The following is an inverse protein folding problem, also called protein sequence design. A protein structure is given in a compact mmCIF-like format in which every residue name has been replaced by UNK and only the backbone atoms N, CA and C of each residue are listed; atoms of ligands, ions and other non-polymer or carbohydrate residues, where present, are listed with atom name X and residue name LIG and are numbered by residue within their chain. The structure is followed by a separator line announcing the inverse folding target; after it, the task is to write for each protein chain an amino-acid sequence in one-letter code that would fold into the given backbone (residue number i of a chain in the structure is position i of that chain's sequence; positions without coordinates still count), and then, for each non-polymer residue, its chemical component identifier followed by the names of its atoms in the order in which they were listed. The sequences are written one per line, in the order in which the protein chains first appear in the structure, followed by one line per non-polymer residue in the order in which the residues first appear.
data_IF_207821942324
#
_entry.id   IF_207821942324
#
_cell.length_a   1.000
_cell.length_b   1.000
_cell.length_c   1.000
_cell.angle_alpha   90.00
_cell.angle_beta   90.00
_cell.angle_gamma   90.00
#
_symmetry.space_group_name_H-M   'P 1'
#
loop_
_entity.id
_entity.type
_entity.pdbx_description
1 polymer ?
#
# COMPACT_ATOMS: atom_id res chain seq x y z
N UNK A 1 -7.48 -7.39 -11.60
CA UNK A 1 -8.32 -8.19 -10.86
C UNK A 1 -8.64 -7.13 -9.73
N UNK A 2 -10.16 -7.68 -9.47
CA UNK A 2 -11.34 -7.15 -8.66
C UNK A 2 -11.56 -7.73 -7.40
N UNK A 3 -11.70 -6.78 -6.55
CA UNK A 3 -12.58 -7.48 -5.40
C UNK A 3 -13.72 -6.66 -4.26
N UNK A 4 -15.06 -7.21 -4.12
CA UNK A 4 -16.19 -6.43 -3.44
C UNK A 4 -15.40 -7.08 -2.34
N UNK A 5 -15.75 -5.31 -1.45
CA UNK A 5 -15.35 -5.14 -0.17
C UNK A 5 -16.44 -4.53 0.60
N UNK A 6 -17.19 -5.86 1.46
CA UNK A 6 -18.90 -5.48 1.96
C UNK A 6 -18.57 -4.11 2.70
N UNK A 7 -17.52 -4.56 3.75
CA UNK A 7 -17.18 -3.46 5.24
C UNK A 7 -15.91 -3.08 5.49
N UNK A 8 -15.25 -2.40 6.21
CA UNK A 8 -14.08 -2.35 7.03
C UNK A 8 -13.42 -3.91 7.53
N UNK A 9 -13.74 -4.70 7.80
CA UNK A 9 -13.38 -5.78 7.90
C UNK A 9 -12.88 -6.02 7.17
N UNK A 10 -13.44 -6.52 5.50
CA UNK A 10 -13.54 -7.44 4.77
C UNK A 10 -11.94 -6.39 3.61
N UNK A 11 -12.18 -5.34 3.75
CA UNK A 11 -11.11 -4.01 3.60
C UNK A 11 -9.75 -4.64 4.26
N UNK A 12 -9.34 -4.53 5.69
CA UNK A 12 -8.76 -5.12 6.72
C UNK A 12 -8.13 -6.87 6.14
N UNK A 13 -9.12 -7.42 5.69
CA UNK A 13 -8.84 -8.78 5.55
C UNK A 13 -8.21 -8.96 4.39
N UNK A 14 -8.34 -8.10 3.34
CA UNK A 14 -7.77 -7.83 1.74
C UNK A 14 -6.25 -6.90 2.53
N UNK A 15 -6.33 -6.46 3.01
CA UNK A 15 -4.85 -5.98 3.78
C UNK A 15 -3.97 -6.94 4.02
N UNK A 16 -4.44 -7.74 4.98
CA UNK A 16 -3.61 -8.92 5.60
C UNK A 16 -3.25 -10.14 4.73
N UNK A 17 -4.15 -10.31 3.47
CA UNK A 17 -3.92 -11.09 2.61
C UNK A 17 -2.78 -10.82 1.57
N UNK A 18 -2.65 -9.31 1.23
CA UNK A 18 -1.54 -8.98 0.65
C UNK A 18 -0.33 -8.80 1.26
N UNK A 19 -0.51 -8.87 2.50
CA UNK A 19 0.97 -8.65 3.36
C UNK A 19 1.01 -10.00 3.87
N UNK A 20 0.75 -10.91 3.42
CA UNK A 20 1.07 -11.92 3.92
C UNK A 20 1.80 -12.31 2.45
N UNK A 21 1.32 -12.01 1.67
CA UNK A 21 2.27 -12.19 0.28
C UNK A 21 3.68 -11.49 0.09
N UNK A 22 3.72 -10.56 0.87
CA UNK A 22 4.75 -9.60 0.56
C UNK A 22 6.16 -9.93 1.04
N UNK A 23 7.17 -9.26 0.33
CA UNK A 23 8.47 -9.86 1.08
C UNK A 23 9.19 -7.94 0.09
N UNK A 24 10.75 -8.41 0.83
CA UNK A 24 11.32 -6.93 0.67
C UNK A 24 11.77 -7.10 -0.60
N UNK A 25 11.17 -5.22 -1.12
CA UNK A 25 11.48 -5.16 -2.55
C UNK A 25 9.90 -4.42 -2.85
N UNK A 26 9.28 -5.48 -2.44
CA UNK A 26 8.11 -5.12 -2.81
C UNK A 26 7.11 -3.74 -2.67
N UNK A 27 6.41 -3.41 -3.38
CA UNK A 27 5.88 -1.74 -3.77
C UNK A 27 4.81 -2.23 -3.56
N UNK A 28 4.06 -1.58 -2.68
CA UNK A 28 2.74 -1.15 -3.37
C UNK A 28 1.95 0.10 -3.59
N UNK A 29 1.24 0.58 -4.09
CA UNK A 29 0.78 2.27 -4.26
C UNK A 29 -0.70 1.70 -3.66
N UNK A 30 -1.48 2.89 -3.13
CA UNK A 30 -2.56 2.87 -2.74
C UNK A 30 -3.55 4.25 -2.86
N UNK A 31 -4.16 3.95 -4.28
CA UNK A 31 -5.25 5.15 -4.17
C UNK A 31 -7.19 4.97 -3.96
N UNK A 32 -7.53 5.93 -3.92
CA UNK A 32 -8.67 6.06 -3.78
C UNK A 32 -8.78 7.83 -2.81
N UNK A 33 -10.05 8.05 -3.00
CA UNK A 33 -10.62 8.90 -2.32
C UNK A 33 -10.47 8.95 -0.54
N UNK A 34 -10.12 9.77 -0.07
CA UNK A 34 -10.50 10.27 1.85
C UNK A 34 -11.60 9.47 2.39
N UNK A 35 -10.94 8.55 2.67
CA UNK A 35 -12.34 7.96 3.35
C UNK A 35 -12.56 6.96 2.47
N UNK A 36 -11.95 6.47 1.97
CA UNK A 36 -12.31 5.00 0.74
C UNK A 36 -11.44 3.69 1.19
N UNK A 37 -10.79 3.70 2.91
CA UNK A 37 -10.27 2.54 3.50
C UNK A 37 -8.61 2.02 3.31
N UNK A 38 -7.93 3.24 2.83
CA UNK A 38 -6.90 2.53 2.55
C UNK A 38 -5.73 3.03 3.68
N UNK A 39 -6.39 3.70 4.65
CA UNK A 39 -5.27 3.03 6.14
C UNK A 39 -5.80 1.81 6.72
N UNK A 40 -7.36 1.36 6.44
CA UNK A 40 -7.97 0.67 6.93
C UNK A 40 -6.53 -0.79 6.13
N UNK A 41 -6.87 -0.74 4.93
CA UNK A 41 -6.20 -1.61 4.34
C UNK A 41 -4.39 -1.47 4.52
N UNK A 42 -3.89 -0.39 4.97
CA UNK A 42 -2.94 -0.41 5.68
C UNK A 42 -2.04 -0.93 7.10
N UNK A 43 -3.61 -1.02 7.56
CA UNK A 43 -3.04 -1.55 9.04
C UNK A 43 -2.92 -3.26 8.42
N UNK A 44 -3.90 -3.77 7.82
CA UNK A 44 -4.12 -5.34 7.58
C UNK A 44 -2.73 -5.43 6.98
N UNK A 45 -1.93 -4.93 6.14
CA UNK A 45 -0.14 -5.15 5.32
C UNK A 45 0.39 -5.43 6.58
N UNK A 46 0.55 -4.26 7.47
CA UNK A 46 1.13 -3.81 8.33
C UNK A 46 0.79 -5.24 9.13
N UNK A 47 -0.45 -5.48 9.80
CA UNK A 47 -0.51 -6.83 10.79
C UNK A 47 -0.03 -7.99 10.25
N UNK A 48 -0.37 -8.39 9.01
CA UNK A 48 0.63 -9.45 8.21
C UNK A 48 1.84 -9.48 8.03
N UNK A 49 2.57 -8.09 8.14
CA UNK A 49 3.92 -8.45 8.17
C UNK A 49 4.48 -8.31 9.80
N UNK A 50 3.79 -8.49 10.83
CA UNK A 50 4.08 -8.81 12.07
C UNK A 50 4.31 -7.16 12.89
N UNK A 51 3.81 -6.46 12.64
CA UNK A 51 4.46 -5.42 13.04
C UNK A 51 3.19 -4.86 14.23
N UNK A 52 3.60 -5.02 15.00
CA UNK A 52 3.03 -4.93 16.73
C UNK A 52 2.35 -3.55 17.25
N UNK A 53 0.80 -3.80 17.86
CA UNK A 53 0.07 -2.48 18.41
C UNK A 53 -0.70 -1.63 17.32
N UNK A 54 -0.71 -0.82 17.40
CA UNK A 54 -1.60 0.38 16.37
C UNK A 54 -0.42 0.67 15.81
N UNK A 55 -1.12 0.92 14.11
CA UNK A 55 -0.57 1.11 13.68
C UNK A 55 -1.12 2.82 12.82
N UNK A 56 -0.18 3.99 13.36
CA UNK A 56 -1.04 5.07 13.18
C UNK A 56 -0.71 5.53 11.37
N UNK A 57 -1.35 6.50 10.84
CA UNK A 57 -1.32 6.52 9.21
C UNK A 57 -0.54 7.78 9.62
N UNK A 58 0.39 8.06 8.56
CA UNK A 58 1.81 9.00 8.22
C UNK A 58 1.38 10.40 8.08
N UNK A 59 0.22 10.61 8.42
CA UNK A 59 -0.45 12.01 8.23
C UNK A 59 0.44 12.86 8.14
N UNK A 60 0.94 12.99 9.39
CA UNK A 60 1.88 13.83 9.94
C UNK A 60 3.33 13.72 10.02
N UNK A 61 4.02 12.38 9.50
CA UNK A 61 5.29 12.04 9.35
C UNK A 61 5.04 11.95 7.69
N UNK A 62 6.05 12.18 6.58
CA UNK A 62 5.72 11.54 5.13
C UNK A 62 5.76 10.63 5.14
N UNK A 63 6.64 9.45 6.10
CA UNK A 63 7.28 8.08 6.20
C UNK A 63 7.55 7.70 7.66
N UNK A 64 6.78 6.56 7.98
CA UNK A 64 7.16 6.02 8.86
C UNK A 64 7.36 4.86 8.76
N UNK A 65 8.57 4.19 9.38
CA UNK A 65 9.03 2.83 9.56
C UNK A 65 8.78 1.97 10.69
N UNK A 66 8.08 0.80 10.20
CA UNK A 66 7.94 -0.30 11.22
C UNK A 66 8.67 -1.34 11.12
N UNK A 67 8.78 -1.85 12.64
CA UNK A 67 9.55 -3.48 12.58
C UNK A 67 8.36 -4.34 12.41
N UNK A 68 9.09 -5.57 12.04
CA UNK A 68 8.11 -6.67 11.52
C UNK A 68 8.93 -7.41 11.07
N UNK A 69 8.20 -8.87 10.29
CA UNK A 69 9.28 -10.10 10.17
C UNK A 69 9.98 -9.33 8.85
N UNK A 70 9.54 -8.40 8.54
CA UNK A 70 10.39 -7.16 7.05
C UNK A 70 10.35 -6.05 7.51
N UNK A 71 10.84 -5.08 7.94
CA UNK A 71 10.53 -3.65 7.14
C UNK A 71 9.72 -3.27 6.62
N UNK A 72 8.42 -2.29 7.36
CA UNK A 72 7.59 -2.01 6.48
C UNK A 72 7.64 -0.28 6.62
N UNK A 73 8.09 0.48 5.05
CA UNK A 73 8.17 1.96 5.12
C UNK A 73 6.59 2.23 4.59
N UNK A 74 5.86 3.00 5.50
CA UNK A 74 4.27 3.46 4.97
C UNK A 74 4.84 4.93 4.74
N UNK A 75 4.39 5.30 3.72
CA UNK A 75 4.47 6.84 3.39
C UNK A 75 2.73 7.59 2.90
N UNK A 76 2.98 8.63 3.45
CA UNK A 76 1.69 9.12 2.03
C UNK A 76 2.03 10.46 1.86
N UNK A 77 2.18 10.73 0.66
CA UNK A 77 2.57 12.18 -0.19
C UNK A 77 1.25 13.29 -0.36
N UNK A 78 0.54 12.99 0.26
CA UNK A 78 -1.00 13.64 0.27
C UNK A 78 -0.48 15.58 0.61
N UNK A 79 0.26 15.02 1.30
CA UNK A 79 0.78 16.84 1.62
C UNK A 79 1.64 17.26 0.88
N UNK A 80 2.45 16.79 -0.25
CA UNK A 80 4.18 16.92 -0.87
C UNK A 80 2.97 17.70 -2.39
N UNK A 81 3.74 18.68 -2.69
CA UNK A 81 3.48 19.51 -3.64
C UNK A 81 3.87 18.67 -4.79
N UNK A 82 2.85 18.86 -6.22
CA UNK A 82 2.72 17.53 -7.12
C UNK A 82 4.11 17.89 -8.15
N UNK A 83 4.93 16.45 -7.96
CA UNK A 83 6.64 16.61 -9.00
C UNK A 83 7.50 17.10 -7.38
N UNK A 84 7.29 17.52 -6.13
CA UNK A 84 8.39 17.57 -5.35
C UNK A 84 9.23 16.10 -4.96
N UNK A 85 10.66 16.71 -5.00
CA UNK A 85 11.47 15.46 -4.70
C UNK A 85 11.08 14.49 -3.19
N UNK A 86 11.03 13.06 -3.99
CA UNK A 86 11.17 12.34 -2.99
C UNK A 86 12.54 11.35 -2.53
N UNK A 87 13.11 11.40 -3.26
CA UNK A 87 14.59 11.16 -3.07
C UNK A 87 15.18 10.97 -1.66
N UNK A 88 15.38 11.64 -0.54
CA UNK A 88 15.46 11.78 0.70
C UNK A 88 14.49 10.85 1.62
N UNK A 89 12.98 10.18 1.38
CA UNK A 89 12.42 9.59 2.01
C UNK A 89 13.12 8.07 1.94
N UNK A 90 13.85 7.71 0.82
CA UNK A 90 14.19 5.83 1.08
C UNK A 90 13.44 5.24 0.23
N UNK A 91 12.27 5.88 -0.92
CA UNK A 91 11.34 4.60 -0.91
C UNK A 91 11.79 3.96 -1.94
N UNK A 92 12.77 3.61 -1.98
CA UNK A 92 13.94 2.72 -3.32
C UNK A 92 14.69 1.49 -2.32
N UNK A 93 13.83 1.51 -1.33
CA UNK A 93 14.72 -0.11 -0.53
C UNK A 93 14.35 -1.02 -0.89
N UNK A 94 15.52 -2.06 -1.08
CA UNK A 94 15.00 -3.25 -1.49
C UNK A 94 14.94 -4.09 -0.37
N UNK A 95 15.43 -3.80 1.02
CA UNK A 95 15.09 -4.73 1.62
C UNK A 95 13.89 -4.02 2.71
N UNK A 96 12.91 -3.94 2.13
CA UNK A 96 11.20 -3.27 3.25
C UNK A 96 10.57 -3.60 1.92
N UNK A 97 9.64 -3.65 2.78
CA UNK A 97 8.31 -3.66 1.83
C UNK A 97 8.16 -1.81 2.22
N UNK A 98 8.18 -1.38 0.55
CA UNK A 98 6.92 -0.07 0.78
C UNK A 98 5.86 -0.07 0.32
N UNK A 99 5.02 0.62 1.20
CA UNK A 99 3.51 1.32 0.87
C UNK A 99 2.90 2.65 1.23
N UNK A 100 2.88 3.20 -0.30
CA UNK A 100 2.37 4.63 -0.28
C UNK A 100 1.17 4.72 -0.51
N UNK A 101 0.60 5.47 0.06
CA UNK A 101 -0.69 6.29 -0.55
C UNK A 101 -0.87 7.30 -0.99
N UNK A 102 -1.90 8.45 -1.87
CA UNK A 102 -1.10 9.52 -2.65
C UNK A 102 -0.35 9.24 -3.52
N UNK A 103 0.26 8.12 -4.12
CA UNK A 103 1.07 8.26 -5.09
C UNK A 103 1.50 8.60 -6.05
N UNK A 104 0.20 9.05 -6.83
CA UNK A 104 -0.10 10.23 -7.76
C UNK A 104 0.48 11.46 -7.78
N UNK A 105 0.69 12.10 -6.67
CA UNK A 105 1.64 12.83 -6.58
C UNK A 105 3.06 13.27 -6.91
N UNK A 106 3.55 11.98 -6.82
CA UNK A 106 4.70 11.75 -7.29
C UNK A 106 5.25 10.20 -8.36
N UNK A 107 4.13 10.19 -8.83
CA UNK A 107 4.49 8.61 -9.48
C UNK A 107 5.78 8.71 -10.67
N UNK A 108 6.05 9.46 -11.22
CA UNK A 108 7.10 9.00 -11.92
C UNK A 108 8.69 8.89 -11.25
N UNK A 109 8.70 9.47 -9.65
CA UNK A 109 9.64 8.97 -8.73
C UNK A 109 9.65 7.93 -7.93
N UNK A 110 8.66 6.92 -8.00
CA UNK A 110 7.87 5.81 -7.10
C UNK A 110 9.40 4.36 -8.30
N UNK A 111 9.09 3.58 -7.73
CA UNK A 111 9.97 2.35 -8.42
C UNK A 111 8.60 1.74 -9.33
N UNK A 112 9.17 1.65 -10.58
CA UNK A 112 8.75 1.37 -12.01
C UNK A 112 7.77 0.50 -11.82
N UNK A 113 8.90 -0.74 -10.98
CA UNK A 113 7.58 -2.39 -10.85
C UNK A 113 7.39 -2.33 -9.74
N UNK A 114 5.77 -1.74 -9.87
CA UNK A 114 4.69 -1.64 -8.15
C UNK A 114 3.33 -2.30 -8.66
N UNK A 115 2.27 -2.63 -7.34
CA UNK A 115 1.41 -3.29 -7.65
C UNK A 115 0.37 -2.09 -6.94
N UNK A 116 -0.39 -2.06 -7.74
CA UNK A 116 -1.72 -0.69 -7.54
C UNK A 116 -2.90 -1.08 -6.24
N UNK A 117 -2.99 -1.04 -5.86
CA UNK A 117 -4.10 -1.45 -5.44
C UNK A 117 -5.41 -0.03 -5.16
N UNK A 118 -6.43 0.00 -6.34
CA UNK A 118 -7.33 1.09 -6.06
C UNK A 118 -8.75 0.74 -5.47
N UNK A 119 -8.75 2.05 -4.35
CA UNK A 119 -9.89 1.54 -3.69
C UNK A 119 -11.19 2.71 -3.94
N UNK A 120 -12.48 2.21 -4.67
CA UNK A 120 -13.49 2.81 -4.90
C UNK A 120 -14.80 2.96 -4.22
N UNK A 121 -15.58 3.85 -3.74
CA UNK A 121 -16.49 3.64 -3.11
C UNK A 121 -17.80 3.13 -3.97
N UNK A 122 -18.59 2.42 -3.72
CA UNK A 122 -19.57 1.47 -4.27
C UNK A 122 -20.99 1.66 -3.38
N UNK A 123 -21.08 2.63 -2.58
CA UNK A 123 -22.23 3.28 -1.64
C UNK A 123 -22.07 2.71 -0.22
N UNK A 124 -22.34 1.16 0.27
CA UNK A 124 -22.40 0.58 0.85
C UNK A 124 -20.78 -0.38 1.27
N UNK A 125 -20.73 -0.38 -0.06
CA UNK A 125 -18.90 -1.10 0.41
C UNK A 125 -18.12 -0.32 -0.52
N UNK A 126 -17.21 -1.17 -0.44
CA UNK A 126 -15.52 -0.40 -1.38
C UNK A 126 -15.52 -1.63 -2.84
N UNK A 127 -14.79 -1.22 -3.31
CA UNK A 127 -14.65 -2.11 -4.59
C UNK A 127 -13.03 -1.81 -4.79
N UNK A 128 -11.70 -3.05 -4.71
CA UNK A 128 -10.37 -3.02 -4.77
C UNK A 128 -10.25 -3.11 -6.44
N UNK A 129 -9.42 -2.04 -6.86
CA UNK A 129 -8.44 -3.13 -8.23
C UNK A 129 -7.18 -3.26 -8.36
N UNK A 130 -6.63 -4.21 -8.34
CA UNK A 130 -5.84 -4.83 -8.24
C UNK A 130 -4.48 -4.79 -9.71
N UNK A 131 -3.74 -4.18 -10.05
CA UNK A 131 -2.66 -4.43 -11.02
C UNK A 131 -1.11 -4.20 -10.69
N UNK A 132 -0.67 -4.96 -11.78
CA UNK A 132 0.71 -4.85 -11.70
C UNK A 132 1.37 -4.06 -12.63
N UNK A 133 2.70 -3.26 -12.62
CA UNK A 133 3.44 -2.60 -13.53
C UNK A 133 4.51 -3.10 -13.66
N UNK A 134 4.90 -4.86 -13.68
CA UNK A 134 6.24 -4.91 -13.95
C UNK A 134 6.52 -6.64 -13.51
N UNK A 135 7.49 -6.89 -14.20
CA UNK A 135 7.73 -8.36 -13.94
C UNK A 135 7.53 -9.42 -12.15
N UNK A 136 8.24 -8.50 -11.87
CA UNK A 136 7.93 -9.01 -10.10
C UNK A 136 6.76 -8.87 -9.46
N UNK A 137 5.82 -7.60 -9.43
CA UNK A 137 4.50 -7.57 -8.92
C UNK A 137 3.28 -8.40 -9.61
N UNK A 138 3.94 -8.23 -11.17
CA UNK A 138 2.97 -9.46 -12.01
C UNK A 138 3.18 -10.86 -11.18
N UNK A 139 3.73 -11.33 -11.28
CA UNK A 139 4.27 -12.65 -10.32
C UNK A 139 3.65 -12.55 -8.43
N UNK A 140 3.50 -11.33 -7.67
CA UNK A 140 2.66 -11.39 -6.35
C UNK A 140 1.14 -11.34 -7.12
N UNK A 141 0.81 -10.46 -8.13
CA UNK A 141 -0.58 -10.69 -8.62
C UNK A 141 -1.09 -11.91 -8.78
N UNK A 142 -0.35 -12.36 -9.51
CA UNK A 142 -1.05 -14.00 -10.33
C UNK A 142 -0.95 -14.75 -8.48
N UNK A 143 -0.24 -15.19 -7.51
CA UNK A 143 -0.07 -15.43 -6.69
C UNK A 143 -1.65 -15.07 -5.63
N UNK A 144 -1.60 -13.45 -5.99
CA UNK A 144 -2.93 -12.85 -4.96
C UNK A 144 -4.26 -13.65 -5.72
N UNK A 145 -3.83 -13.86 -7.18
CA UNK A 145 -5.40 -14.59 -7.53
C UNK A 145 -5.89 -16.03 -7.31
N UNK A 146 -4.96 -16.65 -6.95
CA UNK A 146 -5.29 -18.11 -6.64
C UNK A 146 -6.28 -18.41 -5.68
#
# INVERSE_FOLDING_TARGET
MHRDLEDSEATAALGRTIGAALEPGHCVLLTGDLGAGKTTLARGVARALGVAGVVPSPTFALVIEHAGRVPLLHADLYRLDPGAPIDDLGLDRDDAVVLVEWPDRNLGALPADHLVVALTDQGQGRRAALHATGPRHAALLAALSR
#
